data_IF_997055383885
#
_entry.id   IF_997055383885
#
_cell.length_a   1.000
_cell.length_b   1.000
_cell.length_c   1.000
_cell.angle_alpha   90.00
_cell.angle_beta   90.00
_cell.angle_gamma   90.00
#
_symmetry.space_group_name_H-M   'P 1'
#
loop_
_entity.id
_entity.type
_entity.pdbx_description
1 polymer ?
#
# COMPACT_ATOMS: atom_id res chain seq x y z
N UNK A 1 -0.05 15.14 6.93
CA UNK A 1 0.14 14.74 7.51
C UNK A 1 -0.54 13.44 7.97
N UNK A 2 -1.10 11.81 8.10
CA UNK A 2 -1.41 11.35 8.61
C UNK A 2 -1.00 11.52 10.49
N UNK A 3 -1.53 11.99 11.26
CA UNK A 3 -1.22 12.01 12.72
C UNK A 3 -1.14 10.61 13.63
N UNK A 4 -1.52 9.69 12.91
CA UNK A 4 -1.24 8.33 13.91
C UNK A 4 -0.46 7.31 13.27
N UNK A 5 0.76 6.98 13.66
CA UNK A 5 1.66 5.97 13.09
C UNK A 5 1.30 4.57 13.18
N UNK A 6 1.07 4.38 11.65
CA UNK A 6 0.95 2.94 11.02
C UNK A 6 1.28 2.13 12.16
N UNK A 7 0.24 0.92 11.78
CA UNK A 7 0.21 -0.14 12.17
C UNK A 7 1.78 -0.75 11.65
N UNK A 8 2.99 -0.96 12.19
CA UNK A 8 4.36 -1.59 12.69
C UNK A 8 4.69 -2.72 11.72
N UNK A 9 3.36 -3.69 12.07
CA UNK A 9 2.93 -5.13 11.75
C UNK A 9 2.61 -5.24 10.21
N UNK A 10 1.40 -4.51 10.29
CA UNK A 10 0.67 -4.17 9.13
C UNK A 10 1.38 -3.69 7.78
N UNK A 11 1.95 -2.20 8.20
CA UNK A 11 2.80 -2.12 7.20
C UNK A 11 4.42 -2.23 6.57
N UNK A 12 4.76 -3.25 7.47
CA UNK A 12 5.83 -4.62 7.15
C UNK A 12 4.98 -5.30 6.31
N UNK A 13 3.90 -5.70 6.40
CA UNK A 13 3.39 -7.15 5.78
C UNK A 13 2.98 -6.50 3.95
N UNK A 14 2.37 -5.29 4.49
CA UNK A 14 2.07 -4.82 3.16
C UNK A 14 3.05 -4.43 1.96
N UNK A 15 4.52 -4.20 2.40
CA UNK A 15 5.81 -3.96 1.87
C UNK A 15 6.34 -5.46 1.45
N UNK A 16 6.18 -6.64 2.27
CA UNK A 16 6.39 -7.54 2.16
C UNK A 16 5.74 -8.23 0.73
N UNK A 17 4.18 -8.49 1.56
CA UNK A 17 3.47 -8.64 0.09
C UNK A 17 3.83 -7.73 -1.49
N UNK A 18 3.92 -7.43 -1.46
CA UNK A 18 4.14 -6.36 -2.48
C UNK A 18 5.48 -6.70 -3.07
N UNK A 19 6.32 -6.83 -2.68
CA UNK A 19 7.57 -7.28 -2.43
C UNK A 19 7.66 -8.56 -3.83
N UNK A 20 6.97 -9.72 -3.00
CA UNK A 20 6.84 -11.15 -3.15
C UNK A 20 5.91 -10.79 -4.62
N UNK A 21 4.40 -10.41 -5.16
CA UNK A 21 4.24 -9.71 -6.06
C UNK A 21 4.97 -9.60 -7.01
N UNK A 22 5.45 -8.57 -6.70
CA UNK A 22 6.66 -8.02 -8.20
C UNK A 22 8.50 -9.00 -8.18
N UNK A 23 8.38 -10.14 -7.17
CA UNK A 23 9.89 -10.79 -7.01
C UNK A 23 9.35 -12.19 -8.22
N UNK A 24 8.25 -12.63 -8.36
CA UNK A 24 7.85 -13.52 -9.18
C UNK A 24 7.47 -12.99 -10.73
N UNK A 25 6.64 -12.23 -11.01
CA UNK A 25 6.99 -11.84 -12.19
C UNK A 25 6.48 -10.42 -12.31
N UNK A 26 7.54 -9.26 -12.63
CA UNK A 26 7.55 -8.17 -12.10
C UNK A 26 6.31 -7.43 -13.87
N UNK A 27 6.61 -8.40 -14.96
CA UNK A 27 6.14 -7.51 -16.20
C UNK A 27 4.37 -8.27 -16.31
N UNK A 28 4.33 -9.53 -15.15
CA UNK A 28 2.81 -10.23 -15.46
C UNK A 28 2.47 -10.04 -13.63
N UNK A 29 2.71 -9.13 -12.90
CA UNK A 29 2.13 -8.76 -11.59
C UNK A 29 0.69 -8.99 -11.48
N UNK A 30 0.04 -9.99 -11.08
CA UNK A 30 -1.11 -9.90 -10.77
C UNK A 30 -1.93 -8.70 -9.76
N UNK A 31 -2.36 -8.02 -10.45
CA UNK A 31 -3.17 -6.70 -10.08
C UNK A 31 -4.41 -7.05 -8.57
N UNK A 32 -4.47 -8.13 -8.33
CA UNK A 32 -5.30 -8.79 -6.99
C UNK A 32 -4.03 -8.45 -5.96
N UNK A 33 -3.36 -8.86 -5.89
CA UNK A 33 -2.53 -9.62 -5.29
C UNK A 33 -1.52 -7.83 -4.66
N UNK A 34 -1.58 -6.81 -5.77
CA UNK A 34 -1.47 -5.48 -5.86
C UNK A 34 -2.05 -4.81 -4.64
N UNK A 35 -3.61 -5.02 -5.02
CA UNK A 35 -4.69 -4.47 -4.58
C UNK A 35 -4.73 -5.17 -3.29
N UNK A 36 -4.46 -6.56 -2.29
CA UNK A 36 -4.24 -7.20 -1.58
C UNK A 36 -3.34 -6.33 -0.68
N UNK A 37 -2.19 -6.10 -1.71
CA UNK A 37 -1.07 -4.97 -0.34
C UNK A 37 -2.00 -3.90 -0.19
N UNK A 38 -2.03 -3.17 -0.74
CA UNK A 38 -2.88 -1.81 -0.72
C UNK A 38 -3.91 -1.38 0.12
N UNK A 39 -4.87 -2.94 0.14
CA UNK A 39 -5.46 -2.92 1.07
C UNK A 39 -5.14 -3.37 2.74
N UNK A 40 -4.13 -3.94 2.80
CA UNK A 40 -2.99 -4.02 3.84
C UNK A 40 -2.44 -2.81 4.27
N UNK A 41 -1.96 -1.69 3.38
CA UNK A 41 -1.71 -0.74 3.46
C UNK A 41 -2.58 0.22 4.66
N UNK A 42 -3.70 0.29 3.71
CA UNK A 42 -4.76 0.92 3.95
C UNK A 42 -5.33 0.62 5.27
N UNK A 43 -5.47 -0.63 5.54
CA UNK A 43 -5.76 -1.34 7.22
C UNK A 43 -4.64 -0.71 8.23
N UNK A 44 -3.39 -0.59 7.94
CA UNK A 44 -2.42 0.07 8.83
C UNK A 44 -2.46 1.45 8.85
N UNK A 45 -2.90 2.22 8.20
CA UNK A 45 -3.16 3.43 8.49
C UNK A 45 -4.42 3.63 8.71
N UNK A 46 -5.44 2.79 9.01
CA UNK A 46 -6.68 3.69 9.72
C UNK A 46 -7.71 4.22 8.79
N UNK A 47 -7.31 3.58 7.42
CA UNK A 47 -7.76 4.55 6.07
C UNK A 47 -8.80 3.87 5.56
N UNK A 48 -9.83 4.64 4.98
CA UNK A 48 -10.93 3.87 4.29
C UNK A 48 -10.64 3.13 2.83
N UNK A 49 -11.09 2.28 2.00
CA UNK A 49 -10.46 1.53 1.10
C UNK A 49 -10.58 2.29 0.06
N UNK A 50 -11.93 3.56 0.13
CA UNK A 50 -12.13 4.60 -0.94
C UNK A 50 -11.12 5.49 -0.85
N UNK A 51 -10.24 5.64 -0.41
CA UNK A 51 -8.78 6.47 0.19
C UNK A 51 -8.07 6.53 -1.28
N UNK A 52 -7.71 7.39 -1.85
CA UNK A 52 -7.27 8.05 -3.31
C UNK A 52 -6.15 9.35 -2.37
N UNK A 53 -4.90 8.68 -2.24
CA UNK A 53 -3.98 9.68 -2.30
C UNK A 53 -3.56 10.17 -3.09
N UNK A 54 -4.08 11.84 -2.90
CA UNK A 54 -3.98 13.16 -3.94
C UNK A 54 -2.76 13.01 -3.81
N UNK A 55 -1.79 12.93 -4.80
CA UNK A 55 -0.13 13.51 -4.57
C UNK A 55 -0.39 15.06 -5.10
N UNK A 56 -0.60 15.93 -4.46
CA UNK A 56 -0.74 17.59 -4.48
C UNK A 56 0.08 17.73 -5.04
N UNK A 57 0.74 17.71 -6.60
CA UNK A 57 1.63 18.32 -6.86
C UNK A 57 1.42 19.87 -6.98
N UNK A 58 1.98 20.26 -5.36
CA UNK A 58 2.43 21.33 -5.43
C UNK A 58 2.99 21.54 -4.47
N UNK A 59 4.31 21.10 -4.34
CA UNK A 59 5.70 21.45 -4.47
C UNK A 59 6.68 21.05 -5.36
N UNK A 60 6.56 22.55 -6.11
CA UNK A 60 7.51 22.99 -7.30
C UNK A 60 8.99 22.70 -6.40
#
# INVERSE_FOLDING_TARGET
MFDRAPDPTKAAACCCQLIQAYLADPEHVDWSDVQAALDTALDAFDLPPSFIEQNDMRAA
#
